data_IF_786275649882
#
_entry.id   IF_786275649882
#
_cell.length_a   1.000
_cell.length_b   1.000
_cell.length_c   1.000
_cell.angle_alpha   90.00
_cell.angle_beta   90.00
_cell.angle_gamma   90.00
#
_symmetry.space_group_name_H-M   'P 1'
#
loop_
_entity.id
_entity.type
_entity.pdbx_description
1 polymer ?
#
# COMPACT_ATOMS: atom_id res chain seq x y z
N UNK A 1 -6.47 -2.33 -7.16
CA UNK A 1 -4.95 -2.26 -5.99
C UNK A 1 -5.76 -3.26 -4.68
N UNK A 2 -4.98 -3.52 -3.71
CA UNK A 2 -5.64 -4.30 -2.67
C UNK A 2 -4.55 -3.73 -1.53
N UNK A 3 -5.21 -3.57 -0.32
CA UNK A 3 -4.38 -3.21 0.93
C UNK A 3 -4.20 -3.93 2.02
N UNK A 4 -3.89 -4.85 2.69
CA UNK A 4 -3.93 -6.12 4.01
C UNK A 4 -4.03 -4.84 4.79
N UNK A 5 -5.57 -5.28 5.91
CA UNK A 5 -5.33 -4.59 6.93
C UNK A 5 -5.00 -5.40 8.46
N UNK A 6 -4.00 -5.03 8.70
CA UNK A 6 -3.29 -5.40 10.11
C UNK A 6 -4.59 -6.11 11.01
N UNK A 7 -4.28 -6.84 11.83
CA UNK A 7 -5.28 -6.77 13.05
C UNK A 7 -4.19 -5.95 14.40
N UNK A 8 -5.46 -4.90 14.79
CA UNK A 8 -5.33 -4.07 15.83
C UNK A 8 -5.87 -2.51 15.10
N UNK A 9 -6.04 -2.63 13.71
CA UNK A 9 -6.09 -1.53 13.39
C UNK A 9 -7.55 -0.75 13.87
N UNK A 10 -7.51 0.53 14.21
CA UNK A 10 -6.46 1.48 13.80
C UNK A 10 -5.38 1.46 14.73
N UNK A 11 -5.25 0.67 15.44
CA UNK A 11 -3.81 1.62 16.23
C UNK A 11 -2.53 1.02 15.97
N UNK A 12 -2.62 -0.46 14.52
CA UNK A 12 -1.73 -0.51 13.68
C UNK A 12 -1.98 0.52 12.23
N UNK A 13 -0.63 1.08 11.62
CA UNK A 13 -0.80 1.54 10.58
C UNK A 13 -1.18 0.22 9.43
N UNK A 14 -1.82 0.84 7.90
CA UNK A 14 -2.15 -0.08 7.36
C UNK A 14 -0.68 -0.06 6.39
N UNK A 15 -0.19 -0.55 5.70
CA UNK A 15 1.00 -0.87 5.08
C UNK A 15 1.13 -1.87 3.89
N UNK A 16 1.64 -2.09 2.68
CA UNK A 16 1.78 -3.03 1.79
C UNK A 16 0.63 -2.74 0.67
N UNK A 17 0.93 -1.96 -0.42
CA UNK A 17 -0.13 -1.74 -1.33
C UNK A 17 -0.01 -2.85 -2.37
N UNK A 18 -0.62 -3.52 -2.96
CA UNK A 18 -0.80 -4.80 -3.54
C UNK A 18 -1.46 -4.32 -4.80
N UNK A 19 -0.43 -4.64 -6.33
CA UNK A 19 -1.23 -4.59 -7.16
C UNK A 19 -1.49 -5.89 -7.85
N UNK A 20 -2.37 -5.99 -8.90
CA UNK A 20 -2.19 -7.45 -9.65
C UNK A 20 -1.15 -7.79 -10.40
N UNK A 21 -0.87 -9.44 -9.46
CA UNK A 21 0.57 -9.91 -10.20
C UNK A 21 0.29 -9.58 -11.93
N UNK A 22 1.55 -9.60 -12.18
CA UNK A 22 1.74 -9.34 -13.45
C UNK A 22 1.55 -7.76 -13.95
N UNK A 23 1.13 -7.20 -13.03
CA UNK A 23 0.43 -5.75 -13.39
C UNK A 23 1.77 -4.83 -14.03
N UNK A 24 1.46 -4.25 -15.56
CA UNK A 24 2.44 -3.28 -16.06
C UNK A 24 2.86 -1.99 -15.18
N UNK A 25 2.09 -1.60 -14.02
CA UNK A 25 2.67 -0.93 -13.13
C UNK A 25 3.70 -1.17 -12.11
N UNK A 26 3.95 -2.19 -12.03
CA UNK A 26 4.66 -2.66 -10.61
C UNK A 26 6.57 -2.61 -11.17
N UNK A 27 6.61 -2.46 -12.40
CA UNK A 27 8.24 -1.84 -12.81
C UNK A 27 8.32 -0.39 -12.60
N UNK A 28 7.64 0.52 -12.20
CA UNK A 28 7.55 1.56 -12.41
C UNK A 28 6.79 1.93 -10.90
N UNK A 29 6.17 1.76 -9.94
CA UNK A 29 5.45 2.22 -9.20
C UNK A 29 6.96 2.32 -7.86
N UNK A 30 6.74 2.69 -7.07
CA UNK A 30 7.92 2.79 -5.82
C UNK A 30 6.99 1.45 -4.96
N UNK A 31 8.29 0.67 -4.53
CA UNK A 31 8.45 -0.10 -4.01
C UNK A 31 8.10 -1.56 -5.10
N UNK A 32 7.35 -1.24 -5.70
CA UNK A 32 6.70 -2.13 -6.88
C UNK A 32 7.95 -4.03 -7.14
N UNK A 33 8.76 -3.39 -7.84
CA UNK A 33 10.30 -4.09 -7.57
C UNK A 33 10.75 -5.04 -6.66
N UNK A 34 10.03 -4.55 -5.54
CA UNK A 34 10.55 -5.27 -4.28
C UNK A 34 9.20 -5.46 -3.70
N UNK A 35 9.16 -7.48 -4.34
CA UNK A 35 7.96 -8.47 -3.85
C UNK A 35 8.17 -8.57 -2.54
N UNK A 36 7.40 -8.20 -1.69
CA UNK A 36 7.26 -8.57 -0.32
C UNK A 36 6.10 -10.04 -0.03
N UNK A 37 5.73 -10.34 -1.24
CA UNK A 37 4.69 -11.32 -0.78
C UNK A 37 3.27 -11.27 -2.26
N UNK A 38 3.06 -12.23 -1.88
CA UNK A 38 1.62 -11.88 -2.86
C UNK A 38 0.08 -12.54 -2.07
N UNK A 39 -0.46 -11.92 -2.35
CA UNK A 39 -1.80 -12.48 -1.45
C UNK A 39 -3.35 -12.80 -2.45
N UNK A 40 -3.80 -13.74 -2.32
CA UNK A 40 -4.95 -14.30 -3.01
C UNK A 40 -6.25 -13.90 -2.54
N UNK A 41 -7.18 -12.83 -3.28
CA UNK A 41 -8.29 -12.25 -2.40
C UNK A 41 -9.26 -12.00 -4.25
N UNK A 42 -10.49 -12.17 -3.79
CA UNK A 42 -11.50 -12.41 -4.91
C UNK A 42 -11.10 -13.23 -6.73
N UNK A 43 -10.47 -14.07 -5.74
CA UNK A 43 -9.79 -15.41 -7.04
C UNK A 43 -8.73 -14.67 -8.08
N UNK A 44 -8.03 -13.67 -7.24
CA UNK A 44 -7.06 -12.80 -7.96
C UNK A 44 -5.84 -12.78 -7.21
N UNK A 45 -4.68 -13.22 -7.50
CA UNK A 45 -3.46 -12.53 -7.27
C UNK A 45 -2.95 -11.54 -7.45
N UNK A 46 -2.66 -11.17 -6.16
CA UNK A 46 -2.05 -9.50 -5.73
C UNK A 46 -0.40 -9.50 -5.47
N UNK A 47 0.47 -9.02 -5.90
CA UNK A 47 1.88 -8.65 -5.49
C UNK A 47 1.48 -7.50 -4.30
N UNK A 48 2.06 -7.77 -3.56
CA UNK A 48 2.26 -6.59 -2.50
C UNK A 48 3.82 -6.11 -2.91
N UNK A 49 3.99 -4.52 -3.19
CA UNK A 49 4.76 -4.06 -3.09
C UNK A 49 5.70 -3.09 -1.84
N UNK A 50 6.53 -3.35 -1.47
CA UNK A 50 7.44 -2.81 -0.81
C UNK A 50 7.15 -1.14 -0.38
N UNK A 51 5.71 -0.50 -0.59
CA UNK A 51 5.46 0.62 -0.39
C UNK A 51 4.83 1.00 1.36
N UNK A 52 5.50 2.02 2.18
CA UNK A 52 5.24 2.37 3.32
C UNK A 52 5.30 3.61 3.38
N UNK A 53 3.82 3.67 3.59
CA UNK A 53 3.69 5.36 3.42
C UNK A 53 4.10 6.00 4.51
N UNK A 54 3.81 5.59 6.16
CA UNK A 54 3.91 6.30 7.16
C UNK A 54 5.62 6.01 7.62
N UNK A 55 6.49 5.21 6.90
CA UNK A 55 7.69 4.99 6.89
C UNK A 55 8.55 4.54 5.76
N UNK A 56 9.05 6.20 5.39
CA UNK A 56 9.55 6.61 4.03
C UNK A 56 9.29 6.59 2.95
N UNK A 57 7.90 6.09 2.57
CA UNK A 57 6.87 6.38 1.66
C UNK A 57 6.47 8.03 1.20
N UNK A 58 6.97 8.89 2.00
CA UNK A 58 6.56 9.99 1.94
C UNK A 58 5.21 10.69 2.40
N UNK A 59 4.44 9.88 3.65
CA UNK A 59 3.58 10.26 3.89
C UNK A 59 4.09 10.65 5.99
N UNK A 60 3.40 11.43 6.56
CA UNK A 60 4.13 12.37 7.09
C UNK A 60 3.74 10.65 8.38
N UNK A 61 4.70 10.89 10.05
CA UNK A 61 4.60 9.53 10.74
C UNK A 61 2.97 9.67 11.17
N UNK A 62 2.70 7.71 11.66
CA UNK A 62 1.37 7.18 11.60
C UNK A 62 0.76 8.01 12.79
N UNK A 63 -0.18 8.31 13.21
CA UNK A 63 -0.88 8.64 14.55
C UNK A 63 -2.48 8.30 14.45
N UNK A 64 -2.46 7.19 15.00
CA UNK A 64 -3.50 5.86 15.51
C UNK A 64 -5.07 7.45 15.78
N UNK A 65 -4.60 8.83 16.58
CA UNK A 65 -5.50 9.52 17.07
C UNK A 65 -6.35 10.41 16.24
N UNK A 66 -5.84 10.41 15.12
CA UNK A 66 -5.78 11.59 13.44
C UNK A 66 -5.89 10.72 12.32
N UNK A 67 -5.04 9.66 12.47
CA UNK A 67 -5.32 8.96 10.90
C UNK A 67 -5.53 7.75 11.18
N UNK A 68 -6.56 7.53 9.81
CA UNK A 68 -8.14 6.53 9.40
C UNK A 68 -7.31 5.79 8.48
N UNK A 69 -8.67 5.42 8.05
CA UNK A 69 -8.71 4.62 6.64
C UNK A 69 -8.91 5.65 4.98
N UNK A 70 -9.57 6.66 5.39
CA UNK A 70 -9.27 7.74 4.79
C UNK A 70 -7.57 8.56 4.12
N UNK A 71 -7.22 8.62 5.32
CA UNK A 71 -5.64 8.97 5.50
C UNK A 71 -4.55 7.83 3.94
N UNK A 72 -4.89 7.01 4.44
CA UNK A 72 -4.23 5.71 3.77
C UNK A 72 -4.84 5.39 2.10
N UNK A 73 -5.78 5.84 2.17
CA UNK A 73 -6.54 5.83 0.73
C UNK A 73 -5.84 7.16 -0.06
N UNK A 74 -6.05 8.59 0.61
CA UNK A 74 -5.17 9.62 0.15
C UNK A 74 -3.76 9.19 -0.38
N UNK A 75 -3.05 8.65 1.05
CA UNK A 75 -1.20 7.94 0.33
C UNK A 75 -1.42 7.24 -0.89
N UNK A 76 -2.20 6.33 -0.89
CA UNK A 76 -2.44 5.43 -2.30
C UNK A 76 -2.58 6.07 -3.37
N UNK A 77 -3.36 6.96 -3.88
CA UNK A 77 -4.09 8.17 -4.70
C UNK A 77 -2.12 8.34 -4.57
N UNK A 78 -1.91 9.17 -3.79
CA UNK A 78 -0.55 10.10 -4.08
C UNK A 78 0.35 9.02 -4.51
N UNK A 79 0.33 8.09 -4.07
CA UNK A 79 1.29 6.59 -4.78
C UNK A 79 1.66 6.87 -6.27
N UNK A 80 0.17 6.42 -6.26
CA UNK A 80 0.02 6.14 -7.90
C UNK A 80 -0.49 7.56 -8.72
N UNK A 81 -0.59 8.52 -8.16
CA UNK A 81 -0.32 9.79 -9.12
C UNK A 81 0.72 10.29 -9.53
N UNK A 82 2.00 9.80 -8.91
CA UNK A 82 3.81 10.33 -8.86
C UNK A 82 4.18 9.04 -10.25
N UNK A 83 3.10 8.94 -11.13
CA UNK A 83 3.47 8.18 -12.30
C UNK A 83 3.25 9.01 -13.67
N UNK A 84 1.94 9.83 -13.28
CA UNK A 84 2.01 11.26 -14.32
C UNK A 84 2.75 12.35 -13.57
#
# INVERSE_FOLDING_TARGET
MIVPVPDGYPAAMIDLAGLPAGSPLLPVVRGGPNNQGAVEADGRQWQLASYHPHNGGGGPPWDATRHGFDTYFGELVSWLARLN
#
